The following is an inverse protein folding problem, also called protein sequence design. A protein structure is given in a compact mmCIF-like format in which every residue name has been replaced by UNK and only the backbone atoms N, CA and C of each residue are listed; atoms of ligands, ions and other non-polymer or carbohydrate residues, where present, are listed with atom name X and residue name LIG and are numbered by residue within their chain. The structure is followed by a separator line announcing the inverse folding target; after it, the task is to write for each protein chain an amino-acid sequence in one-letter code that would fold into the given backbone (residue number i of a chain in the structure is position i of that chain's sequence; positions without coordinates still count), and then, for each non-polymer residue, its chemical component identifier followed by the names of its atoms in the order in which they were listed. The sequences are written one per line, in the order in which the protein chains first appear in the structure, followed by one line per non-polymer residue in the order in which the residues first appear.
data_IF_103450964274
#
_entry.id   IF_103450964274
#
_cell.length_a   1.000
_cell.length_b   1.000
_cell.length_c   1.000
_cell.angle_alpha   90.00
_cell.angle_beta   90.00
_cell.angle_gamma   90.00
#
_symmetry.space_group_name_H-M   'P 1'
#
loop_
_entity.id
_entity.type
_entity.pdbx_description
1 polymer ?
#
# COMPACT_ATOMS: atom_id res chain seq x y z
N UNK A 1 37.27 -4.65 13.39
CA UNK A 1 36.30 -3.62 12.63
C UNK A 1 35.28 -3.29 12.55
N UNK A 2 34.41 -4.57 12.33
CA UNK A 2 32.75 -4.64 12.18
C UNK A 2 32.39 -5.64 12.88
N UNK A 3 33.17 -6.01 14.25
CA UNK A 3 32.77 -7.55 15.39
C UNK A 3 31.31 -6.57 16.09
N UNK A 4 30.14 -6.89 16.09
CA UNK A 4 29.00 -6.50 16.76
C UNK A 4 29.15 -6.53 18.11
N UNK A 5 29.94 -7.17 18.78
CA UNK A 5 30.03 -7.59 20.43
C UNK A 5 29.10 -8.55 21.02
N UNK A 6 28.13 -9.06 19.79
CA UNK A 6 26.57 -9.87 20.23
C UNK A 6 27.47 -11.38 20.74
N UNK A 7 26.77 -11.91 21.53
CA UNK A 7 26.93 -13.35 22.18
C UNK A 7 26.20 -14.09 20.93
N UNK A 8 26.81 -15.09 20.12
CA UNK A 8 26.12 -15.86 19.57
C UNK A 8 24.93 -16.98 20.19
N UNK A 9 26.09 -17.26 21.24
CA UNK A 9 24.80 -18.64 21.96
C UNK A 9 23.49 -18.05 22.67
N UNK A 10 23.81 -16.48 23.15
CA UNK A 10 22.90 -15.95 23.75
C UNK A 10 21.23 -16.14 22.44
N UNK A 11 21.88 -15.62 21.36
CA UNK A 11 20.83 -15.45 20.43
C UNK A 11 20.60 -16.67 19.92
N UNK A 12 21.14 -17.92 19.81
CA UNK A 12 20.47 -19.32 19.50
C UNK A 12 19.64 -19.18 20.51
N UNK A 13 20.10 -19.18 21.66
CA UNK A 13 18.23 -19.43 22.76
C UNK A 13 17.19 -18.63 22.83
N UNK A 14 17.63 -17.78 22.36
CA UNK A 14 16.36 -17.03 21.57
C UNK A 14 15.76 -17.09 20.64
N UNK A 15 16.05 -18.21 19.15
CA UNK A 15 15.76 -18.19 17.88
C UNK A 15 15.29 -19.70 18.57
N UNK A 16 15.95 -20.63 19.27
CA UNK A 16 15.05 -22.02 19.98
C UNK A 16 13.95 -21.65 20.20
N UNK A 17 13.92 -20.42 21.27
CA UNK A 17 12.16 -19.80 21.77
C UNK A 17 11.40 -19.58 20.74
N UNK A 18 11.44 -18.89 19.55
CA UNK A 18 11.12 -18.78 18.51
C UNK A 18 10.15 -19.21 17.54
N UNK A 19 11.29 -20.94 17.31
CA UNK A 19 10.96 -21.73 16.39
C UNK A 19 10.28 -22.23 17.29
N UNK A 20 9.48 -22.62 18.49
CA UNK A 20 8.58 -23.20 19.17
C UNK A 20 7.11 -21.94 19.03
N UNK A 21 7.35 -20.84 19.31
CA UNK A 21 6.45 -20.28 19.43
C UNK A 21 5.76 -20.18 18.16
N UNK A 22 6.95 -20.16 17.01
CA UNK A 22 6.27 -19.54 15.68
C UNK A 22 5.40 -20.80 14.99
N UNK A 23 5.28 -22.26 15.45
CA UNK A 23 4.51 -23.02 15.02
C UNK A 23 3.29 -23.31 15.79
N UNK A 24 2.81 -22.11 16.91
CA UNK A 24 1.22 -21.49 17.07
C UNK A 24 0.91 -21.24 15.95
N UNK A 25 1.52 -20.19 15.11
CA UNK A 25 1.04 -19.27 14.37
C UNK A 25 0.41 -19.97 12.58
N UNK A 26 0.57 -21.07 12.53
CA UNK A 26 0.79 -21.48 11.13
C UNK A 26 0.02 -21.30 10.46
N UNK A 27 -1.64 -21.10 10.71
CA UNK A 27 -2.58 -20.51 9.99
C UNK A 27 -2.28 -19.21 9.56
N UNK A 28 -1.86 -18.41 9.75
CA UNK A 28 -1.36 -17.35 9.62
C UNK A 28 0.36 -16.80 8.80
N UNK A 29 0.71 -17.64 8.11
CA UNK A 29 2.11 -17.99 7.39
C UNK A 29 1.66 -17.68 6.06
N UNK A 30 2.27 -16.36 5.96
CA UNK A 30 2.08 -16.31 4.26
C UNK A 30 2.61 -17.48 3.30
N UNK A 31 2.06 -17.22 1.90
CA UNK A 31 2.81 -18.11 0.89
C UNK A 31 3.88 -18.49 0.47
N UNK A 32 4.61 -17.04 0.57
CA UNK A 32 5.76 -16.75 0.15
C UNK A 32 7.10 -17.17 0.63
N UNK A 33 7.75 -18.55 0.33
CA UNK A 33 8.64 -19.27 0.79
C UNK A 33 9.96 -18.77 -0.41
N UNK A 34 10.93 -18.51 0.82
CA UNK A 34 12.23 -17.42 0.12
C UNK A 34 11.91 -16.53 -0.12
N UNK A 35 12.74 -16.26 -1.66
CA UNK A 35 13.04 -14.55 -1.83
C UNK A 35 11.98 -14.47 -3.00
N UNK A 36 10.92 -13.49 -3.59
CA UNK A 36 10.27 -12.79 -4.82
C UNK A 36 10.92 -11.78 -5.25
N UNK A 37 11.42 -12.00 -6.62
CA UNK A 37 11.89 -11.73 -7.50
C UNK A 37 10.88 -10.89 -8.50
N UNK A 38 9.65 -10.55 -8.20
CA UNK A 38 8.29 -9.97 -8.85
C UNK A 38 8.74 -8.54 -8.16
N UNK A 39 9.23 -8.77 -6.62
CA UNK A 39 9.62 -7.26 -5.93
C UNK A 39 10.27 -6.33 -7.04
N UNK A 40 11.77 -7.03 -7.11
CA UNK A 40 12.70 -6.39 -8.34
C UNK A 40 11.89 -5.40 -9.21
N UNK A 41 10.60 -6.18 -9.77
CA UNK A 41 10.08 -5.71 -11.45
C UNK A 41 8.79 -4.69 -10.95
N UNK A 42 8.01 -5.27 -9.94
CA UNK A 42 7.13 -4.32 -9.92
C UNK A 42 7.02 -3.70 -8.60
N UNK A 43 8.06 -3.75 -7.90
CA UNK A 43 8.24 -2.85 -6.59
C UNK A 43 7.05 -2.70 -5.86
N UNK A 44 6.75 -3.85 -5.55
CA UNK A 44 5.38 -3.77 -5.04
C UNK A 44 6.17 -4.62 -3.43
N UNK A 45 5.74 -4.32 -2.43
CA UNK A 45 6.37 -4.41 -0.84
C UNK A 45 5.86 -6.01 -0.69
N UNK A 46 6.72 -6.52 0.15
CA UNK A 46 5.87 -7.97 0.35
C UNK A 46 4.52 -8.31 0.86
N UNK A 47 4.19 -7.78 1.62
CA UNK A 47 3.23 -7.33 2.65
C UNK A 47 2.24 -7.04 1.77
N UNK A 48 2.11 -5.52 0.96
CA UNK A 48 1.03 -5.62 0.02
C UNK A 48 0.87 -6.54 -1.01
N UNK A 49 2.10 -7.50 -1.92
CA UNK A 49 1.73 -8.94 -2.61
C UNK A 49 0.45 -9.58 -1.48
N UNK A 50 0.97 -10.13 -0.63
CA UNK A 50 0.22 -11.19 0.06
C UNK A 50 -1.54 -10.17 0.24
N UNK A 51 -1.23 -9.53 1.13
CA UNK A 51 -3.09 -8.89 0.67
C UNK A 51 -3.72 -8.57 -0.59
N UNK A 52 -2.84 -8.40 -1.83
CA UNK A 52 -3.27 -8.23 -3.05
C UNK A 52 -3.57 -9.77 -3.53
N UNK A 53 -3.40 -10.56 -3.04
CA UNK A 53 -3.27 -12.47 -3.83
C UNK A 53 -4.79 -12.67 -2.73
N UNK A 54 -4.24 -12.16 -1.03
CA UNK A 54 -5.93 -12.63 -0.67
C UNK A 54 -7.21 -12.09 -1.18
N UNK A 55 -7.03 -10.64 -1.41
CA UNK A 55 -7.89 -9.61 -1.92
C UNK A 55 -8.74 -10.22 -3.08
N UNK A 56 -7.86 -11.15 -3.74
CA UNK A 56 -8.01 -11.69 -5.59
C UNK A 56 -8.94 -12.51 -5.05
N UNK A 57 -8.73 -13.70 -4.36
CA UNK A 57 -9.25 -14.81 -4.03
C UNK A 57 -10.40 -14.68 -3.31
N UNK A 58 -11.12 -13.55 -2.94
CA UNK A 58 -11.83 -13.34 -2.19
C UNK A 58 -13.06 -13.12 -3.18
N UNK A 59 -12.51 -12.56 -4.19
CA UNK A 59 -13.13 -11.43 -5.32
C UNK A 59 -13.39 -12.90 -6.56
N UNK A 60 -12.97 -13.93 -6.32
CA UNK A 60 -12.54 -15.14 -7.71
C UNK A 60 -12.03 -14.74 -8.89
N UNK A 61 -10.80 -13.47 -8.30
CA UNK A 61 -10.21 -12.81 -9.94
C UNK A 61 -8.61 -13.30 -9.38
N UNK A 62 -8.09 -14.56 -8.63
CA UNK A 62 -6.89 -14.71 -8.27
C UNK A 62 -6.16 -14.72 -10.05
N UNK A 63 -6.81 -15.49 -10.60
CA UNK A 63 -6.08 -15.07 -11.89
C UNK A 63 -5.71 -14.21 -12.65
N UNK A 64 -6.08 -12.88 -11.91
CA UNK A 64 -5.52 -11.47 -12.62
C UNK A 64 -4.36 -10.85 -11.63
N UNK A 65 -3.93 -11.69 -10.98
CA UNK A 65 -2.75 -10.89 -10.12
C UNK A 65 -2.10 -10.42 -11.24
N UNK A 66 -1.30 -11.13 -12.32
CA UNK A 66 -0.30 -10.30 -13.17
C UNK A 66 -0.73 -9.05 -13.95
N UNK A 67 -1.99 -9.23 -13.92
CA UNK A 67 -2.81 -7.70 -14.70
C UNK A 67 -3.01 -6.50 -13.65
N UNK A 68 -2.98 -7.20 -12.35
CA UNK A 68 -2.79 -5.99 -11.20
C UNK A 68 -1.49 -5.51 -11.15
N UNK A 69 -0.49 -6.19 -10.94
CA UNK A 69 0.98 -6.04 -10.91
C UNK A 69 1.68 -5.04 -12.24
N UNK A 70 0.84 -5.20 -13.31
CA UNK A 70 1.29 -4.39 -14.46
C UNK A 70 0.32 -2.99 -14.43
N UNK A 71 -0.64 -2.71 -13.33
CA UNK A 71 -1.34 -1.52 -13.13
C UNK A 71 -1.06 -0.68 -12.03
N UNK A 72 -0.18 -1.26 -11.41
CA UNK A 72 0.04 -1.14 -10.12
C UNK A 72 1.21 0.38 -10.46
N UNK A 73 2.49 -0.31 -11.12
CA UNK A 73 2.91 1.26 -11.69
C UNK A 73 2.83 1.98 -12.00
N UNK A 74 1.55 1.95 -12.99
CA UNK A 74 1.03 2.76 -13.72
C UNK A 74 -0.08 3.58 -13.18
N UNK A 75 -0.70 3.41 -12.02
CA UNK A 75 -1.34 3.72 -11.01
C UNK A 75 -0.74 4.67 -9.66
N UNK A 76 0.45 4.39 -9.69
CA UNK A 76 1.04 5.07 -8.99
C UNK A 76 2.51 6.48 -9.52
N UNK A 77 2.14 6.08 -10.85
CA UNK A 77 2.95 7.15 -11.89
C UNK A 77 1.74 8.33 -12.12
N UNK A 78 0.33 7.98 -12.19
CA UNK A 78 -0.76 8.98 -12.22
C UNK A 78 -0.99 9.61 -10.84
N UNK A 79 -0.10 9.04 -9.31
CA UNK A 79 -0.68 9.65 -8.94
C UNK A 79 0.86 10.10 -7.87
N UNK A 80 1.54 10.70 -9.09
CA UNK A 80 2.58 11.68 -8.54
C UNK A 80 4.27 10.83 -7.95
N UNK A 81 4.24 9.40 -8.63
CA UNK A 81 5.10 8.61 -8.27
C UNK A 81 5.57 8.55 -6.66
N UNK A 82 3.96 8.11 -5.27
CA UNK A 82 3.90 8.01 -4.16
C UNK A 82 4.71 7.16 -3.66
N UNK A 83 5.38 7.11 -3.02
CA UNK A 83 6.46 5.50 -2.34
C UNK A 83 5.29 4.49 -2.05
N UNK A 84 5.32 3.58 -2.10
CA UNK A 84 4.39 2.42 -1.50
C UNK A 84 5.20 1.91 -0.52
N UNK A 85 4.35 2.83 0.36
CA UNK A 85 3.91 2.26 1.86
C UNK A 85 2.97 2.39 2.52
N UNK A 86 2.91 1.91 3.67
CA UNK A 86 1.48 1.77 4.22
C UNK A 86 1.10 3.50 4.49
N UNK A 87 0.19 4.10 4.48
CA UNK A 87 -1.13 3.47 3.70
C UNK A 87 -1.43 3.68 1.92
N UNK A 88 -0.25 4.68 1.60
CA UNK A 88 -0.14 4.69 0.12
C UNK A 88 0.04 3.26 -1.26
N UNK A 89 0.44 2.61 -0.08
CA UNK A 89 0.72 0.77 -0.93
C UNK A 89 -0.93 0.18 -1.37
N UNK A 90 -1.47 0.22 0.31
CA UNK A 90 -2.97 -0.40 -0.13
C UNK A 90 -4.20 0.67 -1.44
N UNK A 91 -3.53 2.17 -1.30
CA UNK A 91 -4.20 3.02 -1.98
C UNK A 91 -3.91 2.63 -3.99
N UNK A 92 -2.72 2.47 -3.60
CA UNK A 92 -2.55 2.06 -5.24
C UNK A 92 -2.82 0.75 -5.80
N UNK A 93 -2.33 -0.05 -4.57
CA UNK A 93 -2.94 -1.35 -5.05
C UNK A 93 -4.83 -1.86 -5.01
N UNK A 94 -5.29 -0.99 -4.42
CA UNK A 94 -6.72 -1.28 -4.62
C UNK A 94 -7.34 -0.50 -5.94
N UNK A 95 -6.98 0.71 -5.72
CA UNK A 95 -6.87 1.05 -7.04
C UNK A 95 -6.81 0.48 -8.39
N UNK A 96 -5.58 -0.03 -8.67
CA UNK A 96 -5.33 -0.56 -9.51
C UNK A 96 -5.99 -1.92 -9.68
N UNK A 97 -6.33 -2.54 -8.93
CA UNK A 97 -7.68 -4.06 -8.89
C UNK A 97 -8.86 -3.58 -9.42
N UNK A 98 -9.18 -2.22 -8.75
CA UNK A 98 -10.43 -1.84 -9.05
C UNK A 98 -10.22 -1.45 -10.81
N UNK A 99 -9.01 -0.99 -11.39
CA UNK A 99 -9.27 -0.92 -12.69
C UNK A 99 -9.46 -2.10 -13.77
N UNK A 100 -8.25 -3.00 -13.43
CA UNK A 100 -8.51 -4.12 -13.91
C UNK A 100 -9.34 -5.34 -13.72
N UNK A 101 -10.86 -4.95 -12.75
CA UNK A 101 -11.66 -5.49 -12.65
C UNK A 101 -12.60 -5.16 -13.31
N UNK A 102 -12.76 -3.54 -13.43
CA UNK A 102 -13.91 -2.98 -14.31
C UNK A 102 -13.71 -3.21 -15.77
N UNK A 103 -12.39 -3.49 -16.04
CA UNK A 103 -11.99 -3.51 -17.94
C UNK A 103 -11.42 -2.20 -18.15
N UNK A 104 -11.34 -1.15 -17.14
CA UNK A 104 -11.62 0.43 -17.83
C UNK A 104 -10.97 1.31 -16.68
N UNK A 105 -9.52 1.79 -16.63
CA UNK A 105 -8.85 2.57 -15.90
C UNK A 105 -9.64 3.70 -15.29
N UNK A 106 -9.91 3.91 -14.29
CA UNK A 106 -10.33 4.77 -13.06
C UNK A 106 -11.58 4.55 -13.90
N UNK A 107 -12.53 3.70 -14.42
CA UNK A 107 -14.16 4.15 -14.41
C UNK A 107 -14.42 4.58 -13.10
N UNK A 108 -14.08 3.84 -11.88
CA UNK A 108 -14.36 4.31 -10.53
C UNK A 108 -13.15 4.13 -9.78
N UNK A 109 -12.96 5.40 -9.13
CA UNK A 109 -12.06 6.35 -8.23
C UNK A 109 -12.19 5.76 -6.86
N UNK A 110 -11.54 5.23 -6.37
CA UNK A 110 -11.53 4.92 -5.03
C UNK A 110 -11.55 6.29 -3.93
N UNK A 111 -12.64 6.79 -2.79
CA UNK A 111 -11.76 7.26 -2.31
C UNK A 111 -10.84 7.64 -1.49
N UNK A 112 -9.85 6.95 -1.33
CA UNK A 112 -8.50 7.31 -0.47
C UNK A 112 -7.23 7.54 -1.67
N UNK A 113 -8.08 7.47 -3.42
CA UNK A 113 -6.98 7.80 -4.43
C UNK A 113 -7.50 9.37 -4.77
N UNK A 114 -9.23 9.56 -4.43
CA UNK A 114 -9.31 10.83 -5.11
C UNK A 114 -9.20 11.74 -3.43
N UNK A 115 -8.73 11.32 -2.49
CA UNK A 115 -8.12 11.79 -1.32
C UNK A 115 -6.56 12.54 -1.69
N UNK A 116 -5.79 11.59 -2.11
CA UNK A 116 -4.55 11.71 -2.98
C UNK A 116 -4.59 12.72 -3.97
N UNK A 117 -5.12 12.73 -4.54
CA UNK A 117 -5.19 13.91 -6.01
C UNK A 117 -5.47 14.67 -5.15
N UNK A 118 -6.56 14.93 -4.76
CA UNK A 118 -7.31 16.53 -3.66
C UNK A 118 -5.89 16.99 -2.71
N UNK A 119 -4.77 15.96 -2.50
CA UNK A 119 -3.86 16.78 -1.90
C UNK A 119 -4.31 16.90 -0.31
N UNK A 120 -5.48 15.63 0.21
CA UNK A 120 -6.02 15.53 1.39
C UNK A 120 -4.53 14.38 2.05
N UNK A 121 -3.57 14.30 1.68
CA UNK A 121 -2.91 13.01 2.27
C UNK A 121 -1.77 13.91 2.06
N UNK A 122 -0.90 15.08 1.56
CA UNK A 122 -0.63 15.49 1.41
C UNK A 122 0.79 16.32 -0.01
N UNK A 123 1.91 16.21 0.08
CA UNK A 123 2.28 16.64 -1.62
C UNK A 123 2.86 15.22 -1.81
N UNK A 124 2.86 14.86 -3.19
CA UNK A 124 3.25 13.97 -3.71
C UNK A 124 4.37 14.30 -4.44
N UNK A 125 5.31 13.60 -4.10
CA UNK A 125 7.16 14.13 -4.94
C UNK A 125 7.05 14.44 -6.27
N UNK A 126 5.98 14.13 -7.18
CA UNK A 126 5.88 14.84 -8.89
C UNK A 126 4.27 15.34 -8.82
N UNK A 127 3.45 15.98 -9.78
CA UNK A 127 2.76 16.25 -9.99
C UNK A 127 1.98 15.38 -10.42
N UNK A 128 0.70 14.73 -9.67
CA UNK A 128 -0.31 14.11 -10.07
C UNK A 128 -0.79 14.32 -11.22
N UNK A 129 -1.57 13.16 -12.14
CA UNK A 129 -2.04 13.36 -13.27
C UNK A 129 -3.69 14.26 -13.14
N UNK A 130 -3.23 15.73 -13.59
CA UNK A 130 -3.87 16.87 -14.27
C UNK A 130 -5.34 16.42 -14.74
N UNK A 131 -5.38 15.75 -15.12
CA UNK A 131 -6.54 15.02 -16.09
C UNK A 131 -7.77 14.34 -14.70
N UNK A 132 -7.02 13.43 -14.31
CA UNK A 132 -7.49 12.83 -13.04
C UNK A 132 -7.90 13.53 -11.72
N UNK A 133 -6.77 14.60 -12.06
CA UNK A 133 -6.82 15.23 -10.82
C UNK A 133 -8.34 16.58 -10.28
N UNK A 134 -8.59 17.10 -11.82
CA UNK A 134 -9.36 18.08 -12.14
C UNK A 134 -10.73 17.39 -12.24
N UNK A 135 -11.00 16.22 -12.26
CA UNK A 135 -12.24 15.28 -12.67
C UNK A 135 -12.62 15.21 -11.27
N UNK A 136 -11.36 14.69 -10.14
CA UNK A 136 -12.23 14.54 -8.56
C UNK A 136 -12.19 16.35 -7.93
N UNK A 137 -11.65 17.29 -7.97
CA UNK A 137 -11.88 18.22 -7.89
C UNK A 137 -12.88 19.05 -8.10
N UNK A 138 -13.64 18.84 -9.44
CA UNK A 138 -15.07 19.26 -9.55
C UNK A 138 -15.37 20.70 -9.95
N UNK A 139 -14.19 21.68 -10.12
CA UNK A 139 -13.66 23.02 -10.17
C UNK A 139 -13.44 22.98 -8.95
N UNK A 140 -13.06 22.45 -7.90
CA UNK A 140 -11.96 23.22 -6.81
C UNK A 140 -11.05 23.33 -6.70
N UNK A 141 -10.16 23.68 -6.06
CA UNK A 141 -8.96 23.71 -5.94
C UNK A 141 -7.71 22.64 -5.03
N UNK A 142 -7.23 22.06 -5.53
CA UNK A 142 -6.47 21.11 -3.97
C UNK A 142 -5.69 21.48 -3.14
N UNK A 143 -5.70 21.01 -2.14
CA UNK A 143 -5.16 21.18 -0.55
C UNK A 143 -3.91 21.28 -0.57
N UNK A 144 -3.21 22.54 -0.52
CA UNK A 144 -1.40 22.62 -0.47
C UNK A 144 -0.74 22.73 0.56
N UNK A 145 -1.25 23.14 1.82
CA UNK A 145 -1.19 23.37 3.07
C UNK A 145 -0.46 21.86 3.96
N UNK A 146 -0.06 21.56 4.99
CA UNK A 146 -0.48 20.40 5.42
C UNK A 146 -1.88 19.93 5.85
N UNK A 147 -2.24 18.79 5.59
CA UNK A 147 -3.81 18.22 6.02
C UNK A 147 -4.38 18.58 7.34
N UNK A 148 -3.64 18.33 8.44
CA UNK A 148 -4.10 18.61 9.69
C UNK A 148 -4.14 20.05 9.98
N UNK A 149 -3.58 20.95 9.52
CA UNK A 149 -3.73 22.66 9.70
C UNK A 149 -5.37 22.51 9.33
N UNK A 150 -6.53 21.80 8.87
CA UNK A 150 -7.75 21.93 8.52
C UNK A 150 -8.57 21.19 9.55
N UNK A 151 -7.90 20.48 10.46
CA UNK A 151 -8.77 19.41 10.87
C UNK A 151 -8.82 20.53 12.26
N UNK A 152 -10.01 20.31 13.08
CA UNK A 152 -10.39 20.92 14.43
C UNK A 152 -10.04 19.90 15.67
N UNK A 153 -9.23 20.48 17.02
CA UNK A 153 -9.09 19.51 17.87
C UNK A 153 -10.31 18.10 18.13
N UNK A 154 -10.07 17.36 18.00
CA UNK A 154 -11.50 16.13 18.63
C UNK A 154 -11.19 15.85 19.44
N UNK A 155 -10.06 15.87 20.83
CA UNK A 155 -10.14 15.30 22.18
C UNK A 155 -11.55 15.50 23.14
N UNK A 156 -11.42 16.56 23.20
CA UNK A 156 -13.05 17.14 23.53
C UNK A 156 -14.40 16.11 23.71
N UNK A 157 -14.00 16.38 22.07
CA UNK A 157 -15.50 15.62 21.33
C UNK A 157 -15.79 14.11 21.48
N UNK A 158 -14.49 13.41 20.85
CA UNK A 158 -14.82 12.13 21.25
C UNK A 158 -14.58 11.04 23.04
N UNK A 159 -14.50 12.15 23.71
CA UNK A 159 -14.43 11.83 25.34
C UNK A 159 -15.96 12.22 25.66
N UNK A 160 -16.47 12.52 25.19
CA UNK A 160 -17.91 12.94 25.48
C UNK A 160 -19.03 12.18 24.91
#
# INVERSE_FOLDING_TARGET
EHDTGLDILKLENIAAYFREVRKKYHAFEGQLKGYDSRILVAQVPGGMLTNLESQLKQQNAADKLDQVLAEIPRVREDLGFIPLVTPTSQIVGTQAVLNVLTGERYKTIAKETAGILKGEYGHTPVPVNAVLQARVLEGGAPVTCRPADLLKPELAELEA
#
